data_IF_088426316312
#
_entry.id   IF_088426316312
#
_cell.length_a   1.000
_cell.length_b   1.000
_cell.length_c   1.000
_cell.angle_alpha   90.00
_cell.angle_beta   90.00
_cell.angle_gamma   90.00
#
_symmetry.space_group_name_H-M   'P 1'
#
loop_
_entity.id
_entity.type
_entity.pdbx_description
1 polymer ?
#
# COMPACT_ATOMS: atom_id res chain seq x y z
N UNK A 1 -50.10 -48.71 -25.18
CA UNK A 1 -49.35 -47.88 -25.47
C UNK A 1 -48.12 -47.47 -24.39
N UNK A 2 -47.06 -47.24 -25.22
CA UNK A 2 -46.07 -46.83 -24.59
C UNK A 2 -45.98 -45.28 -24.42
N UNK A 3 -45.79 -45.01 -23.37
CA UNK A 3 -45.47 -43.42 -23.08
C UNK A 3 -43.70 -43.27 -22.80
N UNK A 4 -43.06 -43.48 -24.08
CA UNK A 4 -42.04 -42.88 -23.77
C UNK A 4 -41.83 -41.32 -23.37
N UNK A 5 -41.24 -41.24 -22.31
CA UNK A 5 -40.58 -40.23 -21.62
C UNK A 5 -39.50 -40.13 -22.32
N UNK A 6 -39.36 -38.80 -23.02
CA UNK A 6 -38.04 -38.14 -23.87
C UNK A 6 -37.10 -37.25 -22.23
N UNK A 7 -36.58 -37.61 -21.35
CA UNK A 7 -36.11 -36.76 -20.38
C UNK A 7 -34.82 -36.82 -20.81
N UNK A 8 -34.86 -36.09 -21.81
CA UNK A 8 -33.31 -35.79 -22.57
C UNK A 8 -32.71 -34.45 -21.44
N UNK A 9 -31.44 -34.90 -20.79
CA UNK A 9 -30.65 -34.13 -19.71
C UNK A 9 -29.58 -33.47 -20.96
N UNK A 10 -30.13 -32.15 -20.89
CA UNK A 10 -29.27 -31.35 -21.58
C UNK A 10 -28.22 -30.82 -21.01
N UNK A 11 -27.23 -31.76 -21.38
CA UNK A 11 -25.63 -31.43 -20.68
C UNK A 11 -25.01 -30.34 -21.13
N UNK A 12 -25.04 -29.44 -22.05
CA UNK A 12 -24.86 -28.10 -22.74
C UNK A 12 -25.38 -27.25 -22.01
N UNK A 13 -26.70 -27.06 -22.27
CA UNK A 13 -27.30 -25.69 -20.96
C UNK A 13 -26.58 -26.07 -19.73
N UNK A 14 -26.61 -27.46 -19.09
CA UNK A 14 -26.21 -27.56 -17.80
C UNK A 14 -24.73 -27.19 -17.50
N UNK A 15 -24.14 -27.28 -18.62
CA UNK A 15 -22.36 -27.19 -18.47
C UNK A 15 -22.55 -25.28 -18.52
N UNK A 16 -22.60 -25.30 -19.27
CA UNK A 16 -22.92 -23.23 -19.75
C UNK A 16 -23.49 -22.47 -18.06
N UNK A 17 -24.43 -23.13 -17.78
CA UNK A 17 -25.11 -22.57 -16.81
C UNK A 17 -23.74 -22.42 -15.43
N UNK A 18 -23.60 -23.81 -14.49
CA UNK A 18 -21.95 -23.89 -14.27
C UNK A 18 -21.23 -23.63 -14.18
N UNK A 19 -20.53 -22.85 -15.82
CA UNK A 19 -19.19 -21.97 -15.79
C UNK A 19 -19.98 -20.87 -15.66
N UNK A 20 -21.44 -20.35 -15.75
CA UNK A 20 -21.61 -18.76 -15.95
C UNK A 20 -21.59 -18.51 -14.75
N UNK A 21 -22.24 -19.04 -13.90
CA UNK A 21 -22.27 -19.21 -11.94
C UNK A 21 -20.91 -19.46 -11.67
N UNK A 22 -20.51 -20.36 -12.34
CA UNK A 22 -18.69 -19.88 -11.67
C UNK A 22 -17.66 -18.75 -12.02
N UNK A 23 -18.06 -18.24 -13.45
CA UNK A 23 -17.32 -16.59 -13.35
C UNK A 23 -18.01 -15.66 -12.94
N UNK A 24 -19.51 -15.70 -12.47
CA UNK A 24 -20.24 -14.48 -11.38
C UNK A 24 -19.59 -14.80 -10.16
N UNK A 25 -19.75 -16.20 -9.70
CA UNK A 25 -18.68 -15.86 -8.24
C UNK A 25 -17.40 -15.59 -8.07
N UNK A 26 -16.69 -16.00 -9.25
CA UNK A 26 -15.37 -15.22 -9.81
C UNK A 26 -15.10 -13.89 -9.18
N UNK A 27 -15.56 -13.47 -10.62
CA UNK A 27 -16.15 -11.83 -10.25
C UNK A 27 -16.48 -11.21 -9.28
N UNK A 28 -17.59 -11.64 -8.14
CA UNK A 28 -17.99 -11.61 -7.19
C UNK A 28 -16.58 -11.89 -6.12
N UNK A 29 -16.01 -12.76 -5.97
CA UNK A 29 -14.70 -12.41 -5.33
C UNK A 29 -13.74 -11.82 -5.49
N UNK A 30 -13.68 -11.61 -7.00
CA UNK A 30 -12.56 -10.92 -7.29
C UNK A 30 -13.24 -9.14 -6.67
N UNK A 31 -14.19 -8.42 -6.72
CA UNK A 31 -14.70 -7.35 -5.99
C UNK A 31 -14.48 -7.31 -4.70
N UNK A 32 -15.17 -8.03 -4.28
CA UNK A 32 -14.52 -8.47 -2.51
C UNK A 32 -13.19 -8.39 -2.29
N UNK A 33 -12.40 -9.20 -2.69
CA UNK A 33 -10.99 -9.36 -2.76
C UNK A 33 -10.27 -7.54 -2.90
N UNK A 34 -10.88 -7.31 -3.82
CA UNK A 34 -10.53 -5.80 -4.10
C UNK A 34 -10.49 -4.89 -3.23
N UNK A 35 -12.24 -4.67 -2.55
CA UNK A 35 -13.18 -3.91 -1.63
C UNK A 35 -11.59 -3.51 -0.06
N UNK A 36 -11.40 -5.36 0.27
CA UNK A 36 -10.56 -5.61 1.35
C UNK A 36 -9.21 -4.90 1.07
N UNK A 37 -8.61 -5.41 -0.05
CA UNK A 37 -7.11 -4.33 0.30
C UNK A 37 -7.85 -3.08 0.05
N UNK A 38 -8.75 -2.34 -0.83
CA UNK A 38 -8.62 -0.88 -0.55
C UNK A 38 -8.60 -0.22 0.76
N UNK A 39 -9.64 -1.23 1.94
CA UNK A 39 -9.99 -1.29 3.61
C UNK A 39 -8.79 -1.70 4.35
N UNK A 40 -7.72 -2.39 4.01
CA UNK A 40 -6.48 -2.38 4.50
C UNK A 40 -5.53 -1.80 3.96
N UNK A 41 -5.32 -1.21 2.59
CA UNK A 41 -4.16 -0.06 2.21
C UNK A 41 -5.00 1.06 2.87
N UNK A 42 -6.54 2.10 3.24
CA UNK A 42 -6.58 2.82 4.16
C UNK A 42 -6.29 2.78 5.59
N UNK A 43 -6.88 1.49 6.09
CA UNK A 43 -5.73 1.38 7.23
C UNK A 43 -4.27 1.46 7.52
N UNK A 44 -3.55 0.90 6.92
CA UNK A 44 -2.55 0.88 6.81
C UNK A 44 -1.75 2.78 6.04
N UNK A 45 -2.23 3.07 5.15
CA UNK A 45 -2.33 4.69 5.50
C UNK A 45 -2.35 5.48 6.73
N UNK A 46 -3.55 4.79 7.32
CA UNK A 46 -3.51 5.96 9.02
C UNK A 46 -3.06 5.62 9.89
N UNK A 47 -2.43 4.31 9.79
CA UNK A 47 -1.20 3.94 10.54
C UNK A 47 0.16 4.63 10.23
N UNK A 48 0.28 4.39 9.23
CA UNK A 48 1.45 5.30 8.87
C UNK A 48 2.04 6.52 9.35
N UNK A 49 0.69 7.22 9.15
CA UNK A 49 0.15 8.69 9.09
C UNK A 49 0.78 8.62 10.87
N UNK A 50 -0.05 8.08 11.74
CA UNK A 50 -0.02 8.18 12.51
C UNK A 50 1.75 7.48 13.36
N UNK A 51 2.15 6.94 12.91
CA UNK A 51 3.60 6.26 13.23
C UNK A 51 4.62 7.74 12.98
N UNK A 52 4.50 7.79 11.60
CA UNK A 52 5.24 8.84 11.02
C UNK A 52 4.82 10.05 12.15
N UNK A 53 3.87 10.87 12.49
CA UNK A 53 3.51 11.95 13.43
C UNK A 53 4.30 11.48 15.06
N UNK A 54 4.34 9.99 15.49
CA UNK A 54 4.87 9.85 16.58
C UNK A 54 6.27 9.83 16.75
N UNK A 55 6.90 9.27 15.39
CA UNK A 55 8.18 9.56 15.05
C UNK A 55 9.31 10.73 15.06
N UNK A 56 7.96 11.48 14.12
CA UNK A 56 8.48 13.17 14.38
C UNK A 56 8.30 14.17 15.71
N UNK A 57 9.38 14.99 15.81
CA UNK A 57 9.00 15.75 16.66
C UNK A 57 8.12 17.12 16.21
N UNK A 58 7.28 17.78 16.98
CA UNK A 58 6.55 19.09 16.82
C UNK A 58 6.66 19.65 15.52
N UNK A 59 7.84 20.36 16.13
CA UNK A 59 8.83 21.08 15.60
C UNK A 59 9.35 20.77 13.64
N UNK A 60 9.67 19.34 13.76
CA UNK A 60 10.17 18.86 12.86
C UNK A 60 8.89 18.43 11.69
N UNK A 61 7.93 18.17 12.17
CA UNK A 61 6.44 18.37 11.33
C UNK A 61 6.03 19.89 10.79
N UNK A 62 5.99 20.75 11.69
CA UNK A 62 5.62 22.52 11.16
C UNK A 62 7.00 22.67 9.84
N UNK A 63 7.62 22.36 9.97
CA UNK A 63 9.17 22.41 8.84
C UNK A 63 9.09 21.64 7.66
N UNK A 64 7.88 20.74 7.67
CA UNK A 64 7.77 19.59 6.55
C UNK A 64 6.56 19.79 6.50
N UNK A 65 6.07 20.07 4.87
CA UNK A 65 4.89 19.78 4.37
C UNK A 65 4.67 18.26 3.71
N UNK A 66 4.12 17.95 4.65
CA UNK A 66 4.18 16.14 4.43
C UNK A 66 2.92 15.56 3.65
N UNK A 67 3.02 15.12 2.23
CA UNK A 67 1.80 14.83 0.99
C UNK A 67 2.08 13.41 1.01
N UNK A 68 0.92 12.37 1.91
CA UNK A 68 1.05 11.02 2.02
C UNK A 68 0.99 10.68 0.32
N UNK A 69 1.72 9.85 0.00
CA UNK A 69 1.03 9.37 -1.47
C UNK A 69 0.50 7.88 -1.29
N UNK A 70 -0.57 7.70 -2.14
CA UNK A 70 -1.68 7.00 -2.28
C UNK A 70 -0.71 5.41 -2.23
N UNK A 71 -0.96 4.73 -1.60
CA UNK A 71 -0.35 3.17 -1.56
C UNK A 71 -0.83 2.57 -2.95
N UNK A 72 0.22 1.95 -3.48
CA UNK A 72 0.11 0.96 -4.95
C UNK A 72 -0.03 -0.65 -4.20
N UNK A 73 0.25 -0.82 -3.08
CA UNK A 73 0.10 -1.96 -2.32
C UNK A 73 0.19 -1.97 -1.03
N UNK A 74 -0.46 -2.24 -0.32
CA UNK A 74 -0.41 -2.64 0.98
C UNK A 74 0.90 -3.35 1.77
N UNK A 75 2.04 -3.35 0.85
CA UNK A 75 2.75 -3.70 1.32
C UNK A 75 4.04 -2.49 1.83
N UNK A 76 3.33 -1.30 1.17
CA UNK A 76 4.27 -0.09 0.83
C UNK A 76 3.38 1.18 1.14
N UNK A 77 3.91 1.78 2.14
CA UNK A 77 3.04 3.19 2.01
C UNK A 77 4.18 4.54 1.92
N UNK A 78 3.97 5.38 1.26
CA UNK A 78 5.05 6.70 1.49
C UNK A 78 4.18 7.91 1.27
N UNK A 79 5.10 9.09 1.47
CA UNK A 79 4.89 10.19 1.66
C UNK A 79 6.22 11.08 0.82
N UNK A 80 5.63 12.01 0.38
CA UNK A 80 6.81 13.07 0.31
C UNK A 80 7.04 14.29 1.35
N UNK A 81 8.29 14.64 1.39
CA UNK A 81 8.46 15.93 2.09
C UNK A 81 9.42 16.97 1.12
N UNK A 82 9.07 18.02 1.27
CA UNK A 82 9.74 19.20 0.97
C UNK A 82 10.36 19.97 2.16
N UNK A 83 12.05 20.31 1.77
CA UNK A 83 13.16 20.77 2.87
C UNK A 83 13.88 21.34 1.94
N UNK A 84 13.65 23.09 2.29
CA UNK A 84 14.72 23.59 1.69
C UNK A 84 14.58 23.50 -0.14
N UNK A 85 13.89 22.93 -0.68
CA UNK A 85 13.55 22.91 -2.11
C UNK A 85 14.42 21.60 -2.67
N UNK A 86 14.34 20.62 -1.66
CA UNK A 86 14.83 19.36 -2.10
C UNK A 86 13.68 18.55 -1.67
N UNK A 87 13.40 17.50 -2.89
CA UNK A 87 12.27 16.25 -2.43
C UNK A 87 12.60 15.41 -1.20
N UNK A 88 12.51 14.49 -0.80
CA UNK A 88 12.24 13.23 0.01
C UNK A 88 10.81 12.73 0.52
N UNK A 89 11.08 11.48 -0.56
CA UNK A 89 10.30 9.99 -0.36
C UNK A 89 10.61 9.59 0.98
N UNK A 90 9.89 9.37 1.52
CA UNK A 90 9.76 8.42 2.88
C UNK A 90 8.98 7.09 2.62
N UNK A 91 9.26 6.05 2.62
CA UNK A 91 8.37 4.89 2.41
C UNK A 91 8.75 3.62 3.81
N UNK A 92 7.41 3.36 3.89
CA UNK A 92 7.31 2.11 5.32
C UNK A 92 7.17 0.88 4.12
N UNK A 93 8.17 -0.12 4.21
CA UNK A 93 7.81 -1.37 3.37
C UNK A 93 8.15 -2.14 4.61
N UNK A 94 6.46 -3.29 4.68
CA UNK A 94 6.18 -4.11 5.35
C UNK A 94 6.99 -5.72 4.77
N UNK A 95 7.85 -6.84 4.96
CA UNK A 95 8.09 -8.03 4.79
C UNK A 95 7.63 -8.85 5.64
N UNK A 96 7.67 -9.87 5.20
CA UNK A 96 7.36 -11.26 6.21
C UNK A 96 8.15 -11.27 7.33
N UNK A 97 9.60 -10.34 7.87
CA UNK A 97 10.02 -10.61 8.93
C UNK A 97 10.39 -9.22 9.74
N UNK A 98 9.57 -8.01 9.27
CA UNK A 98 9.40 -7.00 9.72
C UNK A 98 8.87 -6.03 9.00
N UNK A 99 9.39 -4.79 9.57
CA UNK A 99 9.39 -3.27 8.83
C UNK A 99 10.43 -2.67 9.14
N UNK A 100 10.66 -1.91 7.82
CA UNK A 100 12.18 -0.91 7.36
C UNK A 100 11.06 0.36 6.86
N UNK A 101 11.84 1.34 7.30
CA UNK A 101 11.72 2.47 6.67
C UNK A 101 12.74 2.78 5.85
N UNK A 102 12.34 3.64 4.90
CA UNK A 102 13.21 3.83 3.42
C UNK A 102 12.84 5.26 3.47
N UNK A 103 14.37 6.09 3.36
CA UNK A 103 14.54 7.48 2.95
C UNK A 103 15.35 7.41 1.62
N UNK A 104 14.71 8.19 0.77
CA UNK A 104 14.84 8.69 -0.72
C UNK A 104 15.05 9.69 -0.79
N UNK A 105 16.31 10.35 -1.18
CA UNK A 105 16.12 11.91 -1.70
C UNK A 105 16.36 11.92 -3.01
N UNK A 106 16.55 13.48 -3.75
CA UNK A 106 16.62 13.43 -4.86
C UNK A 106 17.61 12.75 -5.61
N UNK A 107 18.86 12.87 -5.36
CA UNK A 107 19.69 12.38 -5.85
C UNK A 107 19.79 10.41 -5.57
N UNK A 108 18.69 9.92 -5.81
CA UNK A 108 18.35 8.36 -5.51
C UNK A 108 19.30 7.92 -4.55
N UNK A 109 20.02 8.50 -3.44
CA UNK A 109 20.67 7.74 -2.22
C UNK A 109 19.51 7.46 -1.05
N UNK A 110 19.90 6.27 -1.00
CA UNK A 110 18.38 5.48 0.14
C UNK A 110 19.52 5.31 1.18
N UNK A 111 18.91 5.23 2.15
CA UNK A 111 18.77 5.22 3.56
C UNK A 111 18.01 4.06 3.99
N UNK A 112 18.50 3.00 4.73
CA UNK A 112 16.95 1.93 5.51
C UNK A 112 17.64 1.89 6.94
N UNK A 113 16.69 2.06 7.53
CA UNK A 113 16.56 1.83 8.76
C UNK A 113 15.23 1.26 9.37
N UNK A 114 15.65 1.16 10.90
CA UNK A 114 14.45 0.43 11.96
C UNK A 114 13.33 1.71 12.44
N UNK A 115 12.30 1.52 12.97
CA UNK A 115 11.37 2.56 13.68
C UNK A 115 12.33 3.56 14.12
N UNK A 116 13.24 2.40 15.31
CA UNK A 116 13.64 3.61 16.58
C UNK A 116 14.85 4.08 16.03
N UNK A 117 15.36 4.24 15.04
CA UNK A 117 16.60 5.29 14.45
C UNK A 117 16.13 5.73 13.54
N UNK A 118 14.48 5.58 12.81
CA UNK A 118 14.09 5.90 11.75
C UNK A 118 14.99 8.17 12.06
N UNK A 119 13.90 8.86 13.50
CA UNK A 119 14.12 9.87 13.66
C UNK A 119 15.43 10.42 12.82
N UNK A 120 16.34 9.60 14.09
CA UNK A 120 18.09 9.87 13.62
C UNK A 120 18.45 9.51 12.00
N UNK A 121 18.14 8.69 11.35
CA UNK A 121 18.65 8.68 9.68
C UNK A 121 17.81 10.44 9.46
N UNK A 122 16.48 10.58 9.21
CA UNK A 122 15.85 11.45 9.10
C UNK A 122 16.91 13.26 9.61
N UNK A 123 16.81 13.20 10.46
CA UNK A 123 17.97 14.42 10.59
C UNK A 123 19.30 14.51 10.14
N UNK A 124 19.63 12.83 10.25
CA UNK A 124 20.74 13.13 9.17
C UNK A 124 20.98 13.64 7.79
N UNK A 125 19.82 13.11 7.01
CA UNK A 125 19.63 13.32 5.93
C UNK A 125 19.61 14.87 5.58
N UNK A 126 18.45 15.26 6.56
CA UNK A 126 18.10 17.06 6.69
C UNK A 126 19.14 17.78 6.44
N UNK A 127 20.28 17.03 7.60
CA UNK A 127 21.41 18.15 7.96
C UNK A 127 22.44 18.06 6.50
N UNK A 128 22.50 16.89 5.55
CA UNK A 128 23.52 17.03 4.93
C UNK A 128 22.57 17.81 3.44
N UNK A 129 21.69 17.83 3.20
CA UNK A 129 20.51 18.73 2.55
C UNK A 129 20.87 20.50 2.80
N UNK A 130 21.15 20.43 3.98
CA UNK A 130 21.44 22.40 4.93
C UNK A 130 22.70 22.31 4.38
N UNK A 131 23.58 21.71 4.54
CA UNK A 131 25.15 21.84 4.70
C UNK A 131 25.41 22.01 3.12
N UNK A 132 24.66 21.11 2.02
CA UNK A 132 25.36 21.40 0.61
C UNK A 132 24.47 22.69 0.17
N UNK A 133 24.23 23.55 0.70
CA UNK A 133 23.68 24.83 -0.10
C UNK A 133 25.05 26.11 0.69
#
# INVERSE_FOLDING_TARGET
MEIYLNSGFDLESSVNAAWEQSQQRKNAWLQSKQQVENQVSALYANNFQADLNACLSQEIQRCLSVILIPASSWMETSAEIEYLGHKLLISRKYFDEGMIWVILDDNNVQTTCSSENFKSHLLWRLSLIKFAQ
#
